data_IF_971979973571
#
_entry.id   IF_971979973571
#
_cell.length_a   1.000
_cell.length_b   1.000
_cell.length_c   1.000
_cell.angle_alpha   90.00
_cell.angle_beta   90.00
_cell.angle_gamma   90.00
#
_symmetry.space_group_name_H-M   'P 1'
#
loop_
_entity.id
_entity.type
_entity.pdbx_description
1 polymer ?
#
# COMPACT_ATOMS: atom_id res chain seq x y z
N UNK A 1 -5.20 24.94 6.18
CA UNK A 1 -4.90 23.30 5.54
C UNK A 1 -5.69 22.73 4.62
N UNK A 2 -5.49 22.67 3.44
CA UNK A 2 -6.27 21.80 2.07
C UNK A 2 -6.26 20.17 2.99
N UNK A 3 -7.25 19.83 2.21
CA UNK A 3 -7.28 18.06 2.41
C UNK A 3 -6.61 17.25 1.50
N UNK A 4 -5.85 17.97 1.32
CA UNK A 4 -4.79 17.01 0.66
C UNK A 4 -3.78 16.39 1.22
N UNK A 5 -3.25 16.34 2.57
CA UNK A 5 -2.20 15.86 3.37
C UNK A 5 -3.07 14.62 4.21
N UNK A 6 -4.11 14.81 4.54
CA UNK A 6 -4.52 13.69 5.02
C UNK A 6 -4.43 12.41 4.71
N UNK A 7 -4.18 12.02 3.40
CA UNK A 7 -4.03 10.21 2.70
C UNK A 7 -2.53 10.20 1.97
N UNK A 8 -1.64 11.22 2.79
CA UNK A 8 -0.46 10.66 2.48
C UNK A 8 0.02 9.21 2.84
N UNK A 9 0.29 8.31 2.55
CA UNK A 9 1.05 7.05 2.91
C UNK A 9 2.47 7.20 3.29
N UNK A 10 2.54 7.84 4.54
CA UNK A 10 3.81 7.83 5.03
C UNK A 10 4.53 5.87 5.47
N UNK A 11 5.60 6.57 4.43
CA UNK A 11 7.04 5.31 4.89
C UNK A 11 7.82 5.57 5.48
N UNK A 12 8.35 4.44 6.69
CA UNK A 12 9.47 4.96 7.32
C UNK A 12 10.83 5.18 6.49
N UNK A 13 11.99 5.46 6.90
CA UNK A 13 13.24 5.75 5.64
C UNK A 13 13.54 4.16 5.55
N UNK A 14 13.61 2.75 6.38
CA UNK A 14 13.91 1.83 6.28
C UNK A 14 12.69 0.97 5.32
N UNK A 15 11.63 1.26 5.56
CA UNK A 15 10.89 0.22 3.84
C UNK A 15 10.54 1.27 2.89
N UNK A 16 11.69 2.50 3.03
CA UNK A 16 11.45 3.09 1.81
C UNK A 16 12.77 2.64 1.01
N UNK A 17 13.56 2.20 1.60
CA UNK A 17 14.83 1.99 0.90
C UNK A 17 14.96 0.51 0.56
N UNK A 18 13.86 -0.50 1.74
CA UNK A 18 13.77 -2.10 1.23
C UNK A 18 12.66 -1.97 -0.37
N UNK A 19 11.90 -0.91 -0.20
CA UNK A 19 11.26 -1.00 -1.63
C UNK A 19 11.61 0.16 -2.72
N UNK A 20 12.18 0.80 -2.99
CA UNK A 20 13.74 1.60 -3.93
C UNK A 20 14.68 -0.41 -4.27
N UNK A 21 14.97 -1.17 -3.08
CA UNK A 21 15.78 -2.06 -3.75
C UNK A 21 14.98 -3.18 -4.40
N UNK A 22 13.47 -3.09 -4.20
CA UNK A 22 12.78 -4.19 -4.66
C UNK A 22 12.40 -4.00 -6.16
N UNK A 23 12.17 -2.21 -6.62
CA UNK A 23 12.27 -1.97 -7.51
C UNK A 23 13.14 -1.92 -8.36
N UNK A 24 14.41 -1.42 -8.09
CA UNK A 24 16.10 -2.28 -8.64
C UNK A 24 15.65 -3.56 -9.18
N UNK A 25 15.59 -4.59 -8.17
CA UNK A 25 15.57 -5.86 -8.26
C UNK A 25 14.70 -6.41 -9.26
N UNK A 26 13.58 -5.94 -9.93
CA UNK A 26 12.07 -6.19 -10.33
C UNK A 26 12.64 -5.71 -11.70
N UNK A 27 13.15 -4.45 -11.97
CA UNK A 27 13.83 -4.02 -13.58
C UNK A 27 15.51 -4.93 -13.92
N UNK A 28 15.99 -5.31 -12.80
CA UNK A 28 17.09 -6.09 -13.18
C UNK A 28 16.46 -7.04 -13.67
N UNK A 29 15.49 -8.01 -12.75
CA UNK A 29 15.41 -9.21 -13.27
C UNK A 29 14.45 -9.65 -14.49
N UNK A 30 13.52 -8.69 -14.50
CA UNK A 30 12.44 -8.68 -15.82
C UNK A 30 13.11 -7.74 -17.22
N UNK A 31 14.31 -6.95 -16.95
CA UNK A 31 14.25 -6.39 -18.47
C UNK A 31 15.93 -5.78 -18.14
N UNK A 32 16.93 -7.01 -17.85
CA UNK A 32 17.86 -7.09 -17.51
C UNK A 32 18.71 -5.30 -17.16
N UNK A 33 17.94 -4.54 -16.66
CA UNK A 33 17.74 -2.89 -16.68
C UNK A 33 18.14 -2.74 -15.25
N UNK A 34 19.59 -2.12 -14.89
CA UNK A 34 20.20 -1.68 -13.80
C UNK A 34 19.75 -0.31 -13.64
N UNK A 35 19.08 0.09 -12.41
CA UNK A 35 18.64 1.05 -12.51
C UNK A 35 19.24 1.58 -11.07
N UNK A 36 19.73 2.91 -10.95
CA UNK A 36 20.03 3.66 -9.95
C UNK A 36 18.81 4.27 -8.67
N UNK A 37 19.41 4.59 -7.79
CA UNK A 37 18.07 4.24 -6.36
C UNK A 37 18.01 5.64 -6.38
N UNK A 38 17.78 6.76 -7.65
CA UNK A 38 17.26 7.96 -7.77
C UNK A 38 15.83 7.88 -8.84
N UNK A 39 16.55 6.87 -9.74
CA UNK A 39 15.36 6.22 -10.24
C UNK A 39 13.73 5.63 -10.03
N UNK A 40 15.11 4.73 -9.40
CA UNK A 40 13.82 3.43 -8.03
C UNK A 40 12.96 4.22 -7.23
N UNK A 41 13.30 5.82 -6.35
CA UNK A 41 12.80 6.45 -6.11
C UNK A 41 11.77 7.34 -6.75
N UNK A 42 11.87 7.82 -8.06
CA UNK A 42 10.83 8.14 -8.64
C UNK A 42 9.91 7.48 -9.05
N UNK A 43 10.11 6.61 -9.75
CA UNK A 43 9.35 5.38 -9.42
C UNK A 43 8.58 4.90 -8.30
N UNK A 44 9.12 5.19 -6.82
CA UNK A 44 8.26 4.32 -6.08
C UNK A 44 7.45 5.59 -5.93
N UNK A 45 7.59 7.02 -5.76
CA UNK A 45 7.02 7.93 -5.54
C UNK A 45 5.92 8.39 -6.60
N UNK A 46 5.54 8.19 -7.98
CA UNK A 46 4.89 7.88 -8.46
C UNK A 46 3.54 6.85 -8.41
N UNK A 47 3.90 5.40 -7.73
CA UNK A 47 3.04 4.81 -7.22
C UNK A 47 2.34 5.14 -5.72
N UNK A 48 3.46 5.61 -5.31
CA UNK A 48 2.78 6.27 -3.66
C UNK A 48 1.42 7.27 -3.67
N UNK A 49 1.90 8.53 -4.96
CA UNK A 49 1.04 9.46 -5.10
C UNK A 49 -0.04 9.26 -5.87
N UNK A 50 0.02 8.25 -6.96
CA UNK A 50 -1.34 7.84 -8.24
C UNK A 50 -1.97 6.76 -8.35
N UNK A 51 -1.29 5.78 -7.02
CA UNK A 51 -2.10 4.26 -7.47
C UNK A 51 -2.31 3.83 -6.09
N UNK A 52 -1.45 4.41 -5.06
CA UNK A 52 -1.07 3.88 -3.18
C UNK A 52 -2.81 4.08 -2.65
N UNK A 53 -3.43 5.07 -3.38
CA UNK A 53 -4.54 5.60 -2.52
C UNK A 53 -5.65 4.55 -2.86
N UNK A 54 -5.96 4.06 -4.20
CA UNK A 54 -6.71 2.51 -4.52
C UNK A 54 -6.24 1.40 -3.87
N UNK A 55 -5.45 0.89 -3.50
CA UNK A 55 -4.94 0.06 -3.10
C UNK A 55 -5.14 0.11 -1.40
N UNK A 56 -4.95 1.19 -0.76
CA UNK A 56 -5.16 1.80 0.28
C UNK A 56 -7.07 1.71 1.12
N UNK A 57 -7.80 2.19 -0.25
CA UNK A 57 -9.31 1.79 0.25
C UNK A 57 -9.33 0.58 -0.12
N UNK A 58 -8.83 0.07 -0.88
CA UNK A 58 -9.61 -1.60 -1.07
C UNK A 58 -8.95 -2.08 -0.14
N UNK A 59 -8.10 -2.05 0.93
CA UNK A 59 -7.92 -2.65 2.02
C UNK A 59 -8.50 -2.09 3.44
N UNK A 60 -8.94 -0.85 3.14
CA UNK A 60 -9.76 -0.34 4.42
C UNK A 60 -11.19 -1.18 3.91
N UNK A 61 -11.57 -0.50 2.98
CA UNK A 61 -13.02 -2.08 2.88
C UNK A 61 -12.72 -3.54 3.12
N UNK A 62 -11.87 -4.02 2.67
CA UNK A 62 -11.99 -5.25 2.56
C UNK A 62 -11.83 -6.05 3.86
N UNK A 63 -11.25 -4.95 4.86
CA UNK A 63 -10.98 -5.02 6.48
C UNK A 63 -12.73 -4.55 7.10
N UNK A 64 -13.04 -4.02 6.56
CA UNK A 64 -14.22 -3.23 7.22
C UNK A 64 -15.60 -5.06 6.79
N UNK A 65 -15.33 -5.32 5.79
CA UNK A 65 -16.37 -6.39 5.02
C UNK A 65 -15.75 -7.67 6.24
N UNK A 66 -14.45 -8.26 6.24
CA UNK A 66 -14.03 -9.11 7.32
C UNK A 66 -14.47 -9.19 8.69
N UNK A 67 -14.66 -7.79 9.22
CA UNK A 67 -15.31 -7.36 9.90
C UNK A 67 -16.59 -7.50 10.83
N UNK A 68 -17.60 -7.17 9.30
CA UNK A 68 -19.23 -7.98 9.54
C UNK A 68 -18.80 -8.74 9.56
N UNK A 69 -18.44 -9.56 8.67
CA UNK A 69 -18.77 -11.33 8.42
C UNK A 69 -18.10 -11.59 10.14
N UNK A 70 -17.34 -11.68 10.77
CA UNK A 70 -16.99 -11.74 12.24
C UNK A 70 -18.34 -11.47 12.89
N UNK A 71 -18.90 -9.92 13.19
CA UNK A 71 -19.77 -9.50 14.08
C UNK A 71 -21.06 -10.57 13.46
N UNK A 72 -21.15 -10.64 12.55
CA UNK A 72 -22.83 -11.11 12.14
C UNK A 72 -22.36 -13.01 13.07
N UNK A 73 -21.38 -13.45 12.28
CA UNK A 73 -21.04 -14.57 13.03
C UNK A 73 -21.25 -14.63 14.44
N UNK A 74 -21.03 -13.72 15.23
CA UNK A 74 -21.09 -12.93 16.67
C UNK A 74 -22.62 -12.87 17.11
N UNK A 75 -23.26 -12.31 16.23
CA UNK A 75 -24.89 -12.06 16.32
C UNK A 75 -26.00 -13.79 16.25
N UNK A 76 -25.00 -14.50 15.61
CA UNK A 76 -26.12 -15.88 15.24
C UNK A 76 -25.87 -16.84 16.70
N UNK A 77 -24.64 -16.46 17.80
CA UNK A 77 -25.05 -17.27 19.10
C UNK A 77 -26.33 -17.01 19.87
N UNK A 78 -26.88 -15.61 19.62
CA UNK A 78 -27.80 -14.84 20.36
C UNK A 78 -29.10 -16.07 20.45
N UNK A 79 -29.23 -16.93 21.95
CA UNK A 79 -30.11 -17.50 22.39
C UNK A 79 -31.89 -16.31 22.95
N UNK A 80 -32.52 -16.24 22.63
CA UNK A 80 -33.82 -16.24 23.04
C UNK A 80 -34.56 -16.49 24.68
#
# INVERSE_FOLDING_TARGET
MSNEDKNKIKLTKEKREDMISAIKTYFFNEREEEIGDLAASLILNFIIEELAQEFYNQGVYDSYKYMNDRIDDLLSIQKY
#
